data_IF_412481743229
#
_entry.id   IF_412481743229
#
_cell.length_a   1.000
_cell.length_b   1.000
_cell.length_c   1.000
_cell.angle_alpha   90.00
_cell.angle_beta   90.00
_cell.angle_gamma   90.00
#
_symmetry.space_group_name_H-M   'P 1'
#
loop_
_entity.id
_entity.type
_entity.pdbx_description
1 polymer ?
#
# COMPACT_ATOMS: atom_id res chain seq x y z
N UNK A 1 -15.59 35.31 -2.16
CA UNK A 1 -14.39 35.46 -1.43
C UNK A 1 -14.36 33.86 -0.56
N UNK A 2 -14.99 33.46 0.37
CA UNK A 2 -15.00 32.41 1.39
C UNK A 2 -15.09 31.20 0.56
N UNK A 3 -15.43 30.92 -0.65
CA UNK A 3 -15.53 29.81 -1.45
C UNK A 3 -14.21 29.73 -2.30
N UNK A 4 -13.70 30.59 -2.70
CA UNK A 4 -12.51 31.18 -3.71
C UNK A 4 -11.25 30.38 -2.61
N UNK A 5 -11.14 31.01 -1.11
CA UNK A 5 -10.10 30.72 -0.46
C UNK A 5 -10.60 28.97 -0.21
N UNK A 6 -11.90 28.22 -0.24
CA UNK A 6 -11.77 26.81 0.18
C UNK A 6 -11.48 26.16 -0.94
N UNK A 7 -11.58 26.50 -2.00
CA UNK A 7 -11.24 25.73 -3.26
C UNK A 7 -9.46 25.83 -3.44
N UNK A 8 -8.54 27.12 -3.46
CA UNK A 8 -7.55 26.89 -2.92
C UNK A 8 -7.04 26.30 -1.50
N UNK A 9 -7.77 26.26 -0.54
CA UNK A 9 -7.22 24.99 0.43
C UNK A 9 -7.17 23.92 -0.18
N UNK A 10 -8.35 23.57 -0.85
CA UNK A 10 -8.42 21.90 -1.21
C UNK A 10 -7.29 21.99 -2.23
N UNK A 11 -6.92 22.55 -3.19
CA UNK A 11 -6.23 22.28 -3.67
C UNK A 11 -4.54 22.25 -3.21
N UNK A 12 -4.73 23.02 -2.58
CA UNK A 12 -3.10 22.83 -1.32
C UNK A 12 -3.18 21.56 -0.51
N UNK A 13 -3.85 21.42 -0.47
CA UNK A 13 -4.35 19.87 0.48
C UNK A 13 -4.63 18.70 -0.64
N UNK A 14 -3.99 19.00 -1.93
CA UNK A 14 -4.36 18.21 -2.98
C UNK A 14 -5.72 16.77 -2.54
N UNK A 15 -6.49 17.66 -2.70
CA UNK A 15 -8.06 17.39 -2.30
C UNK A 15 -8.90 18.39 -4.02
N UNK A 16 -9.13 17.40 -4.75
CA UNK A 16 -9.33 18.26 -6.01
C UNK A 16 -10.85 18.86 -6.11
N UNK A 17 -11.65 19.93 -6.09
CA UNK A 17 -12.73 20.10 -6.24
C UNK A 17 -13.80 20.07 -7.14
N UNK A 18 -12.68 19.85 -8.54
CA UNK A 18 -13.64 19.11 -9.85
C UNK A 18 -12.81 17.58 -10.24
N UNK A 19 -13.94 16.93 -10.72
CA UNK A 19 -13.83 15.53 -11.06
C UNK A 19 -14.27 15.55 -12.40
N UNK A 20 -14.06 14.49 -13.14
CA UNK A 20 -14.90 13.67 -14.73
C UNK A 20 -15.20 12.46 -14.43
N UNK A 21 -16.76 12.65 -14.53
CA UNK A 21 -17.13 10.81 -14.03
C UNK A 21 -17.02 9.65 -15.38
N UNK A 22 -17.28 8.58 -14.96
CA UNK A 22 -16.87 7.46 -15.84
C UNK A 22 -17.51 8.04 -17.69
N UNK A 23 -18.85 8.71 -17.51
CA UNK A 23 -19.47 9.78 -18.47
C UNK A 23 -19.12 10.95 -19.63
N UNK A 24 -17.33 11.03 -18.60
CA UNK A 24 -16.85 11.82 -19.40
C UNK A 24 -17.82 13.72 -18.52
N UNK A 25 -18.64 13.45 -17.77
CA UNK A 25 -19.31 14.79 -17.51
C UNK A 25 -18.02 15.46 -16.36
N UNK A 26 -18.09 16.97 -16.46
CA UNK A 26 -17.12 17.99 -15.59
C UNK A 26 -18.02 17.64 -14.05
N UNK A 27 -18.20 17.76 -12.79
CA UNK A 27 -18.72 17.68 -11.51
C UNK A 27 -17.83 18.68 -10.20
N UNK A 28 -18.69 19.72 -9.98
CA UNK A 28 -17.76 20.55 -8.80
C UNK A 28 -18.40 19.62 -7.90
N UNK A 29 -17.34 19.56 -6.85
CA UNK A 29 -17.59 18.90 -5.31
C UNK A 29 -18.19 20.17 -4.58
N UNK A 30 -19.28 19.93 -3.79
CA UNK A 30 -20.24 21.00 -2.87
C UNK A 30 -18.83 21.80 -1.83
N UNK A 31 -19.57 22.90 -1.77
CA UNK A 31 -18.46 23.23 -0.41
C UNK A 31 -18.62 22.84 0.74
N UNK A 32 -19.59 21.88 1.59
CA UNK A 32 -20.38 21.33 2.53
C UNK A 32 -18.97 20.00 2.30
N UNK A 33 -19.38 19.25 1.62
CA UNK A 33 -18.39 18.08 1.08
C UNK A 33 -16.60 18.60 1.19
N UNK A 34 -16.41 19.68 0.64
CA UNK A 34 -15.07 20.21 0.58
C UNK A 34 -14.40 20.42 2.21
N UNK A 35 -15.08 20.92 2.88
CA UNK A 35 -15.31 21.03 4.78
C UNK A 35 -15.13 19.99 5.53
N UNK A 36 -15.85 19.05 4.83
CA UNK A 36 -15.73 17.65 5.41
C UNK A 36 -14.59 17.18 5.22
N UNK A 37 -14.61 16.82 3.98
CA UNK A 37 -13.18 16.14 3.60
C UNK A 37 -11.70 16.63 4.11
N UNK A 38 -11.16 18.23 3.97
CA UNK A 38 -10.52 18.99 4.46
C UNK A 38 -10.39 19.01 6.32
N UNK A 39 -11.39 19.33 6.90
CA UNK A 39 -11.14 18.96 8.37
C UNK A 39 -10.91 17.06 8.59
N UNK A 40 -11.52 16.14 8.28
CA UNK A 40 -11.10 14.90 8.57
C UNK A 40 -9.54 15.03 7.89
N UNK A 41 -9.20 15.37 7.09
CA UNK A 41 -7.45 15.34 6.99
C UNK A 41 -7.01 16.74 7.85
N UNK A 42 -7.43 17.16 9.25
CA UNK A 42 -6.73 17.90 10.07
C UNK A 42 -6.71 19.24 9.52
N UNK A 43 -7.57 19.62 8.48
CA UNK A 43 -7.59 21.43 8.02
C UNK A 43 -8.82 21.90 8.65
N UNK A 44 -9.21 22.41 9.93
CA UNK A 44 -10.62 23.18 10.11
C UNK A 44 -10.48 24.26 9.27
N UNK A 45 -12.14 24.20 8.50
CA UNK A 45 -12.57 25.39 7.68
C UNK A 45 -13.72 25.37 7.55
N UNK A 46 -14.05 25.22 8.91
CA UNK A 46 -15.85 25.83 9.37
C UNK A 46 -15.76 27.38 9.57
N UNK A 47 -14.80 28.40 9.82
CA UNK A 47 -15.25 29.43 9.97
C UNK A 47 -13.78 29.90 8.73
N UNK A 48 -14.22 31.50 8.82
CA UNK A 48 -12.90 31.85 7.85
C UNK A 48 -11.40 32.49 8.51
N UNK A 49 -11.32 31.90 9.81
CA UNK A 49 -10.40 32.98 10.36
C UNK A 49 -9.52 31.10 10.12
N UNK A 50 -10.30 29.84 10.61
CA UNK A 50 -9.94 28.83 11.03
C UNK A 50 -8.99 27.98 9.33
N UNK A 51 -9.89 28.62 8.62
CA UNK A 51 -9.54 28.41 7.18
C UNK A 51 -8.74 29.11 6.50
N UNK A 52 -8.43 30.19 6.94
CA UNK A 52 -6.93 31.41 6.85
C UNK A 52 -5.74 30.69 7.40
N UNK A 53 -6.21 30.36 8.84
CA UNK A 53 -5.19 29.38 9.32
C UNK A 53 -4.62 28.48 8.77
N UNK A 54 -5.28 27.27 8.20
CA UNK A 54 -5.40 26.19 7.52
C UNK A 54 -4.60 26.47 6.57
N UNK A 55 -5.05 27.27 5.15
CA UNK A 55 -4.28 27.75 4.28
C UNK A 55 -3.21 28.30 4.57
N UNK A 56 -2.64 28.95 5.11
CA UNK A 56 -1.60 29.54 5.62
C UNK A 56 -0.30 28.67 6.36
N UNK A 57 -0.92 27.28 7.18
CA UNK A 57 -0.07 26.27 7.44
C UNK A 57 0.15 25.43 5.94
N UNK A 58 -0.84 24.75 5.40
CA UNK A 58 -0.36 24.25 3.89
C UNK A 58 0.29 25.29 3.32
N UNK A 59 0.08 26.46 2.93
CA UNK A 59 1.49 26.99 1.89
C UNK A 59 2.71 27.51 2.58
N UNK A 60 2.49 26.85 3.68
CA UNK A 60 4.03 26.90 4.81
C UNK A 60 4.82 25.82 4.06
N UNK A 61 4.54 24.58 3.70
CA UNK A 61 5.18 23.54 3.86
C UNK A 61 5.68 23.09 5.19
N UNK A 62 6.09 21.40 4.77
CA UNK A 62 6.76 20.64 6.15
C UNK A 62 8.28 21.68 6.44
N UNK A 63 8.33 22.21 7.63
CA UNK A 63 9.57 22.49 8.33
C UNK A 63 10.89 21.59 8.24
N UNK A 64 10.27 20.30 8.48
CA UNK A 64 11.44 19.47 8.40
C UNK A 64 11.47 18.25 7.03
N UNK A 65 12.23 17.82 7.60
CA UNK A 65 12.02 16.15 6.53
C UNK A 65 11.06 15.73 6.41
N UNK A 66 9.86 15.23 5.30
CA UNK A 66 8.86 13.99 5.77
C UNK A 66 9.42 12.74 6.11
N UNK A 67 7.91 12.20 6.97
CA UNK A 67 8.96 10.73 7.19
C UNK A 67 9.39 9.53 6.68
N UNK A 68 8.69 9.84 5.50
CA UNK A 68 9.83 8.64 4.27
C UNK A 68 9.54 9.99 3.24
N UNK A 69 10.89 9.44 2.42
CA UNK A 69 11.18 10.16 0.99
C UNK A 69 11.07 8.90 -0.02
N UNK A 70 10.72 9.21 -1.07
CA UNK A 70 10.52 7.97 -2.08
C UNK A 70 11.59 8.22 -3.38
N UNK A 71 12.38 7.70 -3.87
CA UNK A 71 13.61 7.84 -5.19
C UNK A 71 13.76 6.65 -6.17
N UNK A 72 13.81 6.97 -7.14
CA UNK A 72 14.12 5.85 -8.25
C UNK A 72 15.49 5.26 -7.83
N UNK A 73 15.77 4.23 -8.31
CA UNK A 73 17.05 3.90 -8.07
C UNK A 73 18.08 4.42 -9.19
N UNK A 74 19.14 4.54 -9.11
CA UNK A 74 20.80 5.23 -10.29
C UNK A 74 20.08 6.60 -10.50
N UNK A 75 19.04 7.42 -9.96
CA UNK A 75 18.78 8.62 -10.32
C UNK A 75 19.22 9.37 -8.92
N UNK A 76 19.60 10.91 -9.28
CA UNK A 76 20.15 11.50 -8.36
C UNK A 76 18.61 11.88 -7.54
N UNK A 77 19.03 12.20 -5.88
CA UNK A 77 17.72 12.68 -5.30
C UNK A 77 17.54 13.59 -4.77
N UNK A 78 16.92 14.18 -5.29
CA UNK A 78 15.99 15.82 -4.93
C UNK A 78 15.53 16.20 -3.43
N UNK A 79 16.03 16.48 -2.70
CA UNK A 79 15.32 16.69 -1.68
C UNK A 79 14.17 17.91 -1.17
N UNK A 80 13.01 18.29 -0.74
CA UNK A 80 12.25 19.00 -0.12
C UNK A 80 13.03 20.17 0.76
N UNK A 81 14.60 20.24 0.83
CA UNK A 81 15.14 21.05 1.96
C UNK A 81 16.57 21.34 1.36
N UNK A 82 17.00 22.71 2.37
CA UNK A 82 18.23 23.18 2.10
C UNK A 82 18.85 22.27 1.91
N UNK A 83 20.43 22.66 1.14
CA UNK A 83 21.64 21.98 0.45
C UNK A 83 22.33 21.64 2.63
N UNK A 84 22.59 20.67 3.08
CA UNK A 84 23.12 20.43 4.25
C UNK A 84 24.17 18.72 4.26
N UNK A 85 24.83 18.51 5.67
CA UNK A 85 25.07 17.79 5.57
C UNK A 85 24.74 16.57 5.84
N UNK A 86 24.98 15.38 5.12
CA UNK A 86 23.96 14.28 4.91
C UNK A 86 24.86 13.17 5.52
N UNK A 87 24.44 11.85 6.04
CA UNK A 87 24.47 10.48 6.38
C UNK A 87 23.64 9.83 6.12
N UNK A 88 23.93 8.79 5.19
CA UNK A 88 22.87 7.61 4.65
C UNK A 88 23.58 6.36 4.47
N UNK A 89 22.61 5.74 5.67
CA UNK A 89 22.59 4.11 6.12
C UNK A 89 22.07 3.90 4.85
N UNK A 90 22.68 2.87 3.63
CA UNK A 90 22.29 2.07 3.00
C UNK A 90 21.68 0.80 4.14
N UNK A 91 20.64 0.10 3.53
CA UNK A 91 19.67 -1.29 4.24
C UNK A 91 20.84 -2.26 4.06
N UNK A 92 21.77 -2.55 3.26
CA UNK A 92 22.60 -3.63 3.81
C UNK A 92 23.66 -3.22 4.81
N UNK A 93 23.57 -1.95 5.46
CA UNK A 93 24.65 -0.88 6.34
C UNK A 93 25.82 -0.79 6.36
N UNK A 94 25.73 -0.41 4.81
CA UNK A 94 26.60 0.20 4.29
C UNK A 94 26.51 1.80 4.62
N UNK A 95 27.69 2.84 4.86
CA UNK A 95 27.28 4.24 5.10
C UNK A 95 27.84 5.11 4.23
N UNK A 96 27.24 6.17 3.27
CA UNK A 96 27.64 7.07 2.36
C UNK A 96 27.31 8.28 3.30
N UNK A 97 28.61 9.29 3.69
CA UNK A 97 27.98 10.45 4.02
C UNK A 97 28.76 11.66 3.18
N UNK A 98 28.48 13.14 3.32
CA UNK A 98 28.51 14.20 2.29
C UNK A 98 28.04 14.85 2.49
N UNK A 99 28.53 16.35 1.95
CA UNK A 99 27.56 17.48 1.59
C UNK A 99 26.72 17.22 0.46
N UNK A 100 25.45 17.78 0.90
CA UNK A 100 24.41 17.67 -0.24
C UNK A 100 24.72 18.62 -1.49
N UNK A 101 24.53 18.53 -2.65
CA UNK A 101 24.80 19.36 -3.61
C UNK A 101 23.45 20.57 -3.68
N UNK A 102 23.71 21.86 -3.71
CA UNK A 102 22.96 22.50 -4.11
C UNK A 102 22.06 22.77 -5.43
N UNK A 103 20.80 22.44 -5.31
CA UNK A 103 20.46 22.51 -7.16
C UNK A 103 19.03 23.56 -6.94
N UNK A 104 19.46 24.97 -6.86
CA UNK A 104 18.40 26.15 -6.92
C UNK A 104 17.37 25.83 -5.37
N UNK A 105 18.97 25.79 -4.25
CA UNK A 105 18.05 25.93 -3.05
C UNK A 105 17.58 24.53 -2.43
N UNK A 106 17.33 23.72 -3.68
CA UNK A 106 17.14 22.12 -2.89
C UNK A 106 18.72 21.15 -2.83
N UNK A 107 18.72 20.51 -1.92
CA UNK A 107 19.49 19.25 -1.22
C UNK A 107 19.86 18.49 -2.53
N UNK A 108 20.10 17.71 -3.01
CA UNK A 108 20.35 16.78 -3.79
C UNK A 108 21.38 15.78 -3.52
N UNK A 109 21.08 14.73 -3.12
CA UNK A 109 22.25 13.75 -2.96
C UNK A 109 22.56 12.94 -4.18
N UNK A 110 23.65 12.13 -4.06
CA UNK A 110 24.09 11.19 -5.20
C UNK A 110 23.38 9.73 -5.28
N UNK A 111 22.98 9.40 -6.42
CA UNK A 111 22.01 8.06 -6.84
C UNK A 111 22.18 7.18 -6.08
N UNK A 112 21.17 6.48 -5.69
CA UNK A 112 21.36 4.96 -4.59
C UNK A 112 21.24 4.20 -5.80
N UNK A 113 21.96 2.91 -6.09
CA UNK A 113 21.74 2.08 -6.93
C UNK A 113 20.88 0.98 -6.69
N UNK A 114 20.99 0.33 -5.17
CA UNK A 114 20.35 -0.58 -4.39
C UNK A 114 18.96 -0.13 -4.39
N UNK A 115 17.78 -0.44 -4.83
CA UNK A 115 16.11 -0.69 -4.51
C UNK A 115 16.72 -1.48 -2.66
N UNK A 116 15.50 -0.20 -2.31
CA UNK A 116 15.31 -1.02 -0.80
C UNK A 116 14.98 0.51 0.35
N UNK A 117 14.98 0.24 1.66
CA UNK A 117 14.46 1.22 2.36
C UNK A 117 16.05 1.27 3.54
N UNK A 118 16.53 2.76 2.78
CA UNK A 118 17.38 3.46 4.07
C UNK A 118 17.48 4.38 4.74
N UNK A 119 18.50 4.95 5.58
CA UNK A 119 17.81 5.78 6.58
C UNK A 119 18.97 6.89 6.28
N UNK A 120 18.07 8.33 6.07
CA UNK A 120 18.68 9.47 5.77
C UNK A 120 18.44 10.24 7.24
N UNK A 121 20.15 11.29 7.31
CA UNK A 121 20.42 11.84 8.30
C UNK A 121 20.89 13.34 7.33
N UNK A 122 20.15 14.91 7.32
CA UNK A 122 20.30 15.76 7.00
C UNK A 122 20.55 17.05 7.70
N UNK A 123 21.53 17.18 8.01
CA UNK A 123 22.11 18.36 9.21
C UNK A 123 21.20 17.95 10.36
N UNK A 124 21.30 16.63 10.94
CA UNK A 124 20.60 16.06 11.88
C UNK A 124 19.06 15.86 12.45
N UNK A 125 18.41 16.28 10.70
CA UNK A 125 16.80 15.80 11.26
C UNK A 125 17.01 14.48 9.87
N UNK A 126 16.50 13.63 11.00
CA UNK A 126 16.25 12.40 9.99
C UNK A 126 15.08 11.70 9.54
N UNK A 127 14.96 10.96 8.36
CA UNK A 127 14.35 10.05 7.59
C UNK A 127 14.07 9.08 7.01
N UNK A 128 13.28 8.45 6.44
CA UNK A 128 13.28 6.83 5.69
C UNK A 128 12.92 7.06 4.31
N UNK A 129 14.48 6.93 3.42
CA UNK A 129 14.52 6.87 2.06
C UNK A 129 13.88 5.41 1.22
N UNK A 130 13.39 5.58 0.24
CA UNK A 130 13.02 4.43 -0.13
C UNK A 130 13.07 4.62 -1.53
N UNK A 131 14.24 4.21 -1.46
CA UNK A 131 14.74 3.95 -3.64
C UNK A 131 13.58 2.30 -4.27
N UNK A 132 12.78 2.93 -4.89
CA UNK A 132 12.05 1.68 -5.82
C UNK A 132 13.10 1.37 -7.22
N UNK A 133 12.91 0.72 -7.86
CA UNK A 133 13.33 0.28 -8.89
C UNK A 133 12.26 0.91 -10.24
N UNK A 134 13.28 1.52 -11.30
CA UNK A 134 12.37 2.13 -12.32
C UNK A 134 10.80 1.48 -12.75
N UNK A 135 10.57 -0.11 -13.00
CA UNK A 135 9.76 -0.64 -13.14
C UNK A 135 9.53 -1.58 -12.50
N UNK A 136 8.10 -2.15 -12.45
CA UNK A 136 7.76 -3.48 -11.45
C UNK A 136 8.50 -4.68 -11.89
N UNK A 137 8.75 -5.91 -11.09
CA UNK A 137 8.86 -6.96 -12.17
C UNK A 137 6.93 -7.25 -12.90
N UNK A 138 7.79 -7.80 -13.90
CA UNK A 138 6.76 -8.13 -14.77
C UNK A 138 6.27 -9.86 -15.13
N UNK A 139 5.29 -10.07 -16.41
CA UNK A 139 5.52 -11.26 -16.67
C UNK A 139 6.15 -11.56 -18.04
N UNK A 140 6.60 -10.46 -18.56
CA UNK A 140 7.56 -10.70 -19.62
C UNK A 140 9.09 -11.11 -19.14
N UNK A 141 9.16 -10.60 -17.53
CA UNK A 141 10.69 -10.99 -16.45
C UNK A 141 10.30 -12.41 -16.26
N UNK A 142 9.02 -12.98 -15.55
CA UNK A 142 8.74 -14.21 -14.88
C UNK A 142 8.89 -15.57 -16.53
N UNK A 143 8.15 -15.32 -17.72
CA UNK A 143 8.01 -16.14 -18.72
C UNK A 143 8.61 -15.28 -19.97
N UNK A 144 9.89 -14.64 -20.47
CA UNK A 144 10.37 -14.55 -21.35
C UNK A 144 10.06 -14.69 -22.68
N UNK A 145 9.48 -13.98 -23.39
CA UNK A 145 8.98 -14.55 -24.76
C UNK A 145 7.70 -14.95 -24.97
N UNK A 146 7.20 -15.46 -23.85
CA UNK A 146 5.93 -16.47 -23.72
C UNK A 146 4.49 -15.02 -23.64
N UNK A 147 3.64 -15.91 -24.11
CA UNK A 147 2.00 -15.49 -23.84
C UNK A 147 1.45 -16.52 -22.54
N UNK A 148 1.65 -16.45 -21.70
CA UNK A 148 0.82 -17.61 -20.01
C UNK A 148 -0.23 -17.10 -20.40
N UNK A 149 -1.09 -18.20 -19.92
CA UNK A 149 -2.31 -18.09 -19.45
C UNK A 149 -2.09 -18.30 -18.16
N UNK A 150 -3.23 -17.73 -17.31
CA UNK A 150 -3.48 -18.20 -15.44
C UNK A 150 -5.41 -18.69 -15.63
N UNK A 151 -5.39 -19.51 -14.57
CA UNK A 151 -6.72 -19.54 -14.26
C UNK A 151 -7.09 -19.03 -12.83
N UNK A 152 -7.99 -18.02 -13.28
CA UNK A 152 -8.64 -17.15 -12.29
C UNK A 152 -9.83 -17.97 -11.71
N UNK A 153 -9.71 -18.09 -10.60
CA UNK A 153 -10.68 -18.63 -9.34
C UNK A 153 -10.77 -17.87 -8.18
N UNK A 154 -12.44 -18.04 -7.45
CA UNK A 154 -12.77 -17.67 -6.07
C UNK A 154 -12.43 -18.90 -5.57
N UNK A 155 -11.50 -18.48 -4.84
CA UNK A 155 -11.29 -19.58 -3.66
C UNK A 155 -12.02 -20.39 -2.90
N UNK A 156 -13.02 -19.51 -2.03
CA UNK A 156 -14.17 -20.17 -1.43
C UNK A 156 -15.29 -21.08 -1.97
N UNK A 157 -14.97 -20.93 -3.69
CA UNK A 157 -16.06 -21.64 -4.17
C UNK A 157 -15.17 -23.05 -5.27
N UNK A 158 -14.21 -23.33 -4.17
CA UNK A 158 -13.78 -24.69 -5.14
C UNK A 158 -14.09 -25.48 -3.87
N UNK A 159 -13.75 -26.88 -4.24
CA UNK A 159 -14.33 -28.21 -3.44
C UNK A 159 -13.25 -29.11 -3.87
N UNK A 160 -13.68 -29.94 -2.54
CA UNK A 160 -12.49 -31.12 -2.49
C UNK A 160 -13.45 -31.91 -1.12
N UNK A 161 -12.87 -32.94 -1.44
CA UNK A 161 -13.31 -34.05 -0.41
C UNK A 161 -13.01 -33.87 1.21
N UNK A 162 -14.22 -33.81 1.85
CA UNK A 162 -12.66 -33.33 3.47
C UNK A 162 -13.02 -32.18 3.56
N UNK A 163 -13.66 -31.42 2.73
CA UNK A 163 -13.67 -29.99 3.08
C UNK A 163 -14.97 -30.08 3.95
N UNK A 164 -14.47 -28.52 4.68
CA UNK A 164 -15.96 -27.85 5.63
C UNK A 164 -17.01 -27.33 4.96
N UNK A 165 -17.41 -27.70 2.88
CA UNK A 165 -18.06 -26.54 2.56
C UNK A 165 -17.50 -25.10 1.97
N UNK A 166 -16.36 -24.75 2.07
CA UNK A 166 -15.54 -23.93 1.71
C UNK A 166 -14.46 -24.21 1.20
N UNK A 167 -14.05 -23.66 0.01
CA UNK A 167 -12.71 -23.69 -0.62
C UNK A 167 -11.53 -23.72 0.47
N UNK A 168 -10.79 -24.32 0.44
CA UNK A 168 -9.20 -24.05 1.68
C UNK A 168 -8.28 -23.79 0.58
N UNK A 169 -7.10 -23.59 1.24
CA UNK A 169 -5.14 -24.29 0.37
C UNK A 169 -5.36 -25.77 0.02
N UNK A 170 -6.06 -26.44 0.78
CA UNK A 170 -6.08 -28.22 0.23
C UNK A 170 -6.76 -27.60 -1.37
N UNK A 171 -8.12 -27.50 -1.36
CA UNK A 171 -8.91 -27.34 -2.52
C UNK A 171 -7.75 -26.63 -3.55
N UNK A 172 -6.93 -25.67 -2.90
CA UNK A 172 -5.91 -24.99 -4.63
C UNK A 172 -5.21 -25.76 -4.66
N UNK A 173 -4.53 -26.38 -3.90
CA UNK A 173 -3.38 -27.47 -3.71
C UNK A 173 -3.67 -28.46 -5.21
N UNK A 174 -4.90 -28.98 -4.97
CA UNK A 174 -5.42 -30.29 -5.37
C UNK A 174 -5.99 -29.58 -7.28
N UNK A 175 -5.77 -27.97 -7.18
CA UNK A 175 -5.96 -27.91 -8.78
C UNK A 175 -4.76 -27.41 -9.37
N UNK A 176 -3.89 -27.32 -8.70
CA UNK A 176 -2.62 -26.43 -9.20
C UNK A 176 -1.72 -27.55 -10.11
N UNK A 177 -2.44 -29.14 -9.90
CA UNK A 177 -1.56 -30.01 -10.83
C UNK A 177 -2.07 -30.55 -12.60
N UNK A 178 -4.10 -30.45 -12.42
CA UNK A 178 -4.51 -30.40 -13.57
C UNK A 178 -4.42 -29.38 -13.83
N UNK A 179 -4.10 -28.00 -13.40
CA UNK A 179 -4.24 -26.47 -14.20
C UNK A 179 -2.94 -26.69 -14.96
N UNK A 180 -1.96 -26.84 -14.45
CA UNK A 180 -0.32 -27.43 -14.84
C UNK A 180 0.17 -28.08 -16.28
N UNK A 181 -0.90 -29.59 -15.90
CA UNK A 181 -0.61 -30.12 -16.89
C UNK A 181 -1.57 -29.79 -18.44
N UNK A 182 -2.34 -28.98 -18.25
CA UNK A 182 -3.20 -28.34 -19.32
C UNK A 182 -1.92 -27.01 -19.35
N UNK A 183 -1.14 -26.70 -18.94
CA UNK A 183 -0.17 -25.11 -19.92
C UNK A 183 -0.91 -24.08 -19.08
N UNK A 184 -1.39 -24.12 -18.39
CA UNK A 184 -1.71 -23.00 -16.65
C UNK A 184 -0.41 -22.35 -16.09
N UNK A 185 -0.08 -21.16 -16.09
CA UNK A 185 1.47 -20.79 -16.11
C UNK A 185 0.83 -20.23 -14.16
N UNK A 186 0.04 -20.15 -14.26
CA UNK A 186 -0.29 -19.53 -12.78
C UNK A 186 -2.21 -19.70 -12.31
N UNK A 187 -2.47 -19.40 -11.09
CA UNK A 187 -3.69 -19.88 -10.39
C UNK A 187 -3.81 -17.99 -9.75
N UNK A 188 -4.83 -16.90 -10.22
CA UNK A 188 -5.18 -16.22 -9.70
C UNK A 188 -5.85 -16.54 -8.66
N UNK A 189 -6.54 -16.12 -7.67
CA UNK A 189 -7.46 -16.09 -6.55
C UNK A 189 -7.83 -14.70 -5.67
N UNK A 190 -9.26 -15.04 -5.69
CA UNK A 190 -9.64 -13.97 -4.12
C UNK A 190 -9.14 -13.73 -3.59
N UNK A 191 -8.88 -12.42 -2.92
CA UNK A 191 -8.39 -12.30 -1.29
C UNK A 191 -8.46 -12.65 -0.41
N UNK A 192 -7.44 -13.06 0.14
CA UNK A 192 -7.33 -14.28 1.55
C UNK A 192 -7.40 -13.36 2.58
N UNK A 193 -7.61 -12.10 2.84
CA UNK A 193 -7.80 -10.88 3.99
C UNK A 193 -8.39 -11.58 4.96
N UNK A 194 -8.07 -11.42 6.09
CA UNK A 194 -8.45 -11.73 7.08
C UNK A 194 -10.08 -10.97 7.12
N UNK A 195 -10.97 -11.46 7.89
CA UNK A 195 -12.42 -10.96 7.61
C UNK A 195 -12.87 -11.23 8.91
N UNK A 196 -14.45 -11.20 9.53
CA UNK A 196 -14.94 -10.86 10.40
C UNK A 196 -15.21 -12.23 11.53
N UNK A 197 -14.56 -13.30 12.02
CA UNK A 197 -14.68 -14.26 12.80
C UNK A 197 -16.01 -14.41 13.72
N UNK A 198 -16.38 -13.21 14.45
CA UNK A 198 -17.76 -12.94 15.20
C UNK A 198 -18.59 -12.33 14.61
N UNK A 199 -18.77 -12.27 12.61
CA UNK A 199 -19.62 -11.74 11.97
C UNK A 199 -19.50 -12.11 10.69
N UNK A 200 -20.19 -13.53 10.79
CA UNK A 200 -20.10 -14.72 9.59
C UNK A 200 -20.80 -13.70 8.36
N UNK A 201 -21.74 -13.12 8.49
CA UNK A 201 -22.73 -12.75 7.37
C UNK A 201 -21.52 -11.56 6.47
N UNK A 202 -20.29 -11.09 7.20
CA UNK A 202 -19.60 -9.94 6.66
C UNK A 202 -18.43 -10.46 5.35
N UNK A 203 -18.98 -11.65 4.72
CA UNK A 203 -18.13 -12.32 3.87
C UNK A 203 -17.48 -12.05 2.45
N UNK A 204 -17.32 -10.85 2.52
CA UNK A 204 -17.49 -10.17 1.21
C UNK A 204 -15.63 -9.90 1.40
N UNK A 205 -14.61 -10.63 0.29
CA UNK A 205 -13.29 -10.82 0.57
C UNK A 205 -12.83 -9.37 0.31
N UNK A 206 -13.36 -8.37 -0.27
CA UNK A 206 -13.24 -6.87 -0.83
C UNK A 206 -13.47 -5.49 0.57
N UNK A 207 -13.96 -6.36 1.98
CA UNK A 207 -14.42 -5.37 2.62
C UNK A 207 -13.65 -6.20 4.03
N UNK A 208 -12.03 -6.88 4.21
CA UNK A 208 -12.09 -7.49 5.12
C UNK A 208 -11.68 -6.70 6.45
N UNK A 209 -11.53 -7.34 7.78
CA UNK A 209 -10.94 -6.60 8.31
C UNK A 209 -9.43 -6.07 8.84
N UNK A 210 -8.76 -6.75 8.44
CA UNK A 210 -7.43 -6.61 7.46
C UNK A 210 -6.58 -7.03 6.72
N UNK A 211 -6.19 -6.44 5.87
CA UNK A 211 -4.75 -6.58 4.71
C UNK A 211 -3.64 -7.44 4.94
N UNK A 212 -3.27 -7.15 6.08
CA UNK A 212 -2.17 -7.84 6.61
C UNK A 212 -1.91 -9.12 7.43
N UNK A 213 -3.39 -9.62 7.76
CA UNK A 213 -3.83 -10.95 8.34
C UNK A 213 -4.73 -11.68 7.15
N UNK A 214 -3.93 -13.09 7.33
CA UNK A 214 -4.56 -14.04 6.42
C UNK A 214 -5.81 -14.54 7.11
N UNK A 215 -7.27 -14.73 6.30
CA UNK A 215 -8.31 -15.52 6.38
C UNK A 215 -8.18 -17.13 6.98
N UNK A 216 -8.20 -17.03 8.17
CA UNK A 216 -8.01 -18.94 8.55
C UNK A 216 -9.20 -19.63 8.25
N UNK A 217 -10.77 -19.42 7.71
CA UNK A 217 -11.71 -20.28 6.74
C UNK A 217 -10.84 -20.95 6.18
N UNK A 218 -9.97 -20.34 5.29
CA UNK A 218 -9.02 -20.93 3.98
C UNK A 218 -8.10 -22.31 4.34
N UNK A 219 -7.60 -22.01 5.78
CA UNK A 219 -6.96 -23.02 6.16
C UNK A 219 -7.12 -24.83 6.01
N UNK A 220 -6.29 -25.90 5.28
CA UNK A 220 -6.72 -26.90 5.40
C UNK A 220 -6.93 -27.47 6.81
N UNK A 221 -7.90 -27.97 6.90
CA UNK A 221 -8.84 -28.58 8.29
C UNK A 221 -8.30 -30.43 8.51
N UNK A 222 -7.69 -30.95 7.66
CA UNK A 222 -7.17 -32.14 7.70
C UNK A 222 -6.08 -31.98 7.36
N UNK A 223 -5.37 -31.51 7.76
CA UNK A 223 -3.85 -31.53 7.83
C UNK A 223 -3.07 -32.81 9.15
N UNK A 224 -2.04 -33.48 9.05
CA UNK A 224 -1.96 -34.12 10.34
C UNK A 224 -2.23 -33.71 11.83
N UNK A 225 -2.76 -34.35 12.70
CA UNK A 225 -3.18 -33.96 13.69
C UNK A 225 -2.19 -32.70 14.48
N UNK A 226 -1.33 -32.07 14.58
CA UNK A 226 -0.62 -31.22 15.43
C UNK A 226 -0.78 -32.67 16.92
N UNK A 227 0.40 -32.63 17.58
CA UNK A 227 0.24 -33.32 19.21
C UNK A 227 -0.82 -32.56 20.11
N UNK A 228 -1.22 -31.30 19.34
CA UNK A 228 -2.60 -30.95 20.54
C UNK A 228 -3.75 -31.23 20.06
N UNK A 229 -3.73 -31.51 18.83
CA UNK A 229 -5.36 -32.12 18.47
C UNK A 229 -5.56 -33.41 19.21
N UNK A 230 -4.05 -34.40 18.36
CA UNK A 230 -4.28 -35.49 19.11
C UNK A 230 -4.48 -36.29 20.68
N UNK A 231 -3.99 -34.83 21.23
CA UNK A 231 -4.48 -34.90 22.65
C UNK A 231 -5.78 -34.71 23.13
N UNK A 232 -6.89 -33.53 22.54
CA UNK A 232 -7.73 -33.31 22.31
C UNK A 232 -8.74 -34.64 21.82
N UNK A 233 -8.73 -35.16 20.75
CA UNK A 233 -9.74 -36.89 20.38
C UNK A 233 -8.94 -37.70 21.62
N UNK A 234 -8.06 -37.42 21.96
CA UNK A 234 -7.92 -38.38 23.64
C UNK A 234 -8.52 -37.96 24.51
N UNK A 235 -8.74 -37.30 24.63
CA UNK A 235 -9.44 -36.49 26.00
C UNK A 235 -11.17 -36.48 25.82
N UNK A 236 -11.90 -37.19 24.55
CA UNK A 236 -13.48 -36.90 24.00
C UNK A 236 -13.95 -35.26 24.36
N UNK A 237 -13.20 -34.56 23.61
CA UNK A 237 -13.21 -33.11 23.69
C UNK A 237 -13.46 -32.88 22.60
N UNK A 238 -13.62 -33.38 20.94
CA UNK A 238 -13.68 -33.39 19.82
C UNK A 238 -14.70 -34.40 19.53
#
# INVERSE_FOLDING_TARGET
MTDDVLLRLAEQAGVSPRWKDVHGAWHDVSPTTLRYVLSALGLPCDTDAAMAASLAEAERGPVTLPPLITAQAGQPITLGAAPGRFELVLEDGTTLDGMAADVGGHAVLPAVAAPGYHRLTLDGHRTVLAVAPARCFSIQDAAPGQRPWVLAVQLYALRRDGDAGLGDLGALQDLIGPAASRGAAGIAISPMHAQFSADVDRFSPYSPSSRTLLNVLHSRLDMPQDPETARLEAMDLV
#
